data_IF_143135716953
#
_entry.id   IF_143135716953
#
_cell.length_a   1.000
_cell.length_b   1.000
_cell.length_c   1.000
_cell.angle_alpha   90.00
_cell.angle_beta   90.00
_cell.angle_gamma   90.00
#
_symmetry.space_group_name_H-M   'P 1'
#
loop_
_entity.id
_entity.type
_entity.pdbx_description
1 polymer ?
#
# COMPACT_ATOMS: atom_id res chain seq x y z
N UNK A 1 -29.22 6.70 6.24
CA UNK A 1 -27.97 6.08 5.84
C UNK A 1 -27.45 4.76 7.19
N UNK A 2 -26.77 3.97 6.54
CA UNK A 2 -26.28 3.00 7.60
C UNK A 2 -24.90 3.71 8.21
N UNK A 3 -25.36 3.81 9.57
CA UNK A 3 -23.60 3.73 10.81
C UNK A 3 -23.24 2.91 9.81
N UNK A 4 -22.17 2.87 9.65
CA UNK A 4 -20.96 2.40 8.87
C UNK A 4 -20.22 2.19 10.82
N UNK A 5 -20.70 1.10 10.85
CA UNK A 5 -19.90 0.49 12.09
C UNK A 5 -18.37 0.50 11.49
N UNK A 6 -17.49 1.52 12.13
CA UNK A 6 -16.13 0.98 11.66
C UNK A 6 -15.43 -0.55 12.32
N UNK A 7 -15.81 -0.61 11.78
CA UNK A 7 -15.61 -2.53 11.62
C UNK A 7 -13.88 -3.07 12.55
N UNK A 8 -13.76 -3.04 13.57
CA UNK A 8 -12.68 -4.31 14.18
C UNK A 8 -11.53 -4.14 13.18
N UNK A 9 -10.59 -3.70 12.82
CA UNK A 9 -8.94 -4.44 12.44
C UNK A 9 -8.38 -5.34 13.24
N UNK A 10 -8.47 -6.57 12.72
CA UNK A 10 -7.69 -7.70 13.23
C UNK A 10 -6.52 -8.03 12.47
N UNK A 11 -5.31 -8.58 12.76
CA UNK A 11 -4.33 -8.79 12.05
C UNK A 11 -4.24 -9.76 11.13
N UNK A 12 -4.98 -10.76 11.61
CA UNK A 12 -4.94 -11.94 11.04
C UNK A 12 -6.20 -11.92 9.76
N UNK A 13 -7.21 -10.96 9.94
CA UNK A 13 -8.18 -11.01 8.56
C UNK A 13 -7.73 -9.32 8.13
N UNK A 14 -6.80 -8.98 8.00
CA UNK A 14 -6.02 -7.58 7.53
C UNK A 14 -4.86 -7.52 6.61
N UNK A 15 -5.14 -6.88 5.61
CA UNK A 15 -4.01 -6.47 4.67
C UNK A 15 -3.35 -4.89 4.43
N UNK A 16 -2.10 -4.87 4.46
CA UNK A 16 -1.00 -4.19 4.11
C UNK A 16 -1.22 -3.76 2.65
N UNK A 17 -2.25 -2.49 2.30
CA UNK A 17 -1.51 -1.93 1.07
C UNK A 17 -0.14 -0.82 1.26
N UNK A 18 0.89 -0.60 0.46
CA UNK A 18 1.53 0.28 0.04
C UNK A 18 1.69 1.10 -1.63
N UNK A 19 0.92 1.80 -1.51
CA UNK A 19 0.58 2.50 -2.89
C UNK A 19 1.69 3.40 -3.39
N UNK A 20 2.36 2.65 -4.34
CA UNK A 20 2.93 3.79 -5.71
C UNK A 20 4.26 4.72 -4.93
N UNK A 21 4.52 4.86 -3.71
CA UNK A 21 5.44 5.71 -2.96
C UNK A 21 7.05 5.69 -3.75
N UNK A 22 6.80 6.26 -5.27
CA UNK A 22 8.00 6.38 -5.87
C UNK A 22 8.65 7.25 -6.04
N UNK A 23 10.36 7.17 -6.37
CA UNK A 23 10.93 8.19 -6.34
C UNK A 23 10.62 9.62 -6.97
N UNK A 24 10.29 9.66 -8.43
CA UNK A 24 9.75 10.66 -9.05
C UNK A 24 8.90 11.29 -8.38
N UNK A 25 8.12 11.20 -7.25
CA UNK A 25 6.97 11.77 -6.53
C UNK A 25 7.65 12.81 -5.72
N UNK A 26 8.59 12.48 -5.23
CA UNK A 26 9.55 13.28 -3.98
C UNK A 26 8.91 15.23 -4.26
N UNK A 27 9.62 15.64 -5.46
CA UNK A 27 9.44 16.82 -5.63
C UNK A 27 7.73 17.31 -5.92
N UNK A 28 6.83 16.72 -6.24
CA UNK A 28 5.46 17.07 -6.21
C UNK A 28 4.74 16.30 -5.06
N UNK A 29 5.08 16.12 -4.47
CA UNK A 29 3.96 15.40 -3.36
C UNK A 29 4.36 16.30 -2.10
N UNK A 30 3.84 17.45 -1.78
CA UNK A 30 3.66 17.82 -0.24
C UNK A 30 3.87 16.97 0.70
N UNK A 31 4.47 17.35 1.80
CA UNK A 31 4.87 15.99 2.69
C UNK A 31 5.72 14.62 2.48
N UNK A 32 6.06 14.64 1.45
CA UNK A 32 6.74 13.05 0.87
C UNK A 32 7.35 12.51 1.74
N UNK A 33 8.31 13.50 2.67
CA UNK A 33 8.95 12.74 3.48
C UNK A 33 8.31 11.59 4.88
N UNK A 34 7.19 12.81 5.35
CA UNK A 34 6.53 12.31 6.33
C UNK A 34 5.29 11.36 5.95
N UNK A 35 5.00 11.34 4.65
CA UNK A 35 4.04 10.10 4.45
C UNK A 35 4.93 8.87 4.17
N UNK A 36 6.00 8.80 3.79
CA UNK A 36 7.00 7.98 3.49
C UNK A 36 6.82 7.60 5.19
N UNK A 37 7.36 8.34 6.06
CA UNK A 37 7.93 7.85 7.39
C UNK A 37 6.62 7.08 8.19
N UNK A 38 5.55 7.63 7.80
CA UNK A 38 3.78 6.85 8.22
C UNK A 38 3.78 5.66 7.86
N UNK A 39 4.16 5.37 6.40
CA UNK A 39 3.80 3.85 5.64
C UNK A 39 4.85 3.61 5.81
N UNK A 40 6.04 3.49 6.13
CA UNK A 40 7.25 2.83 7.19
C UNK A 40 6.91 2.74 8.20
N UNK A 41 6.52 3.37 9.23
CA UNK A 41 6.13 2.76 10.59
C UNK A 41 5.05 2.00 10.34
N UNK A 42 3.42 1.84 9.36
CA UNK A 42 2.63 0.92 9.34
C UNK A 42 3.57 -0.59 8.88
N UNK A 43 4.44 -0.40 7.57
CA UNK A 43 4.82 -1.81 7.55
C UNK A 43 5.48 -2.45 8.89
N UNK A 44 6.18 -1.36 9.64
CA UNK A 44 6.90 -1.60 11.06
C UNK A 44 5.65 -2.81 11.44
N UNK A 45 4.97 -2.00 11.74
CA UNK A 45 3.49 -2.70 12.70
C UNK A 45 3.03 -3.98 11.81
N UNK A 46 2.98 -4.15 10.97
CA UNK A 46 2.53 -5.11 10.02
C UNK A 46 3.56 -6.19 9.83
N UNK A 47 4.56 -5.67 9.55
CA UNK A 47 5.73 -7.66 10.43
C UNK A 47 5.41 -7.59 11.60
N UNK A 48 5.23 -7.08 12.89
CA UNK A 48 5.38 -7.20 14.36
C UNK A 48 4.29 -8.09 14.45
N UNK A 49 3.21 -7.72 13.40
CA UNK A 49 1.60 -8.31 13.98
C UNK A 49 1.29 -9.73 12.68
N UNK A 50 2.79 -9.88 11.98
CA UNK A 50 2.20 -10.87 10.73
C UNK A 50 0.88 -10.64 9.79
N UNK A 51 0.96 -9.49 9.41
CA UNK A 51 0.16 -8.68 8.16
C UNK A 51 0.77 -8.70 6.83
N UNK A 52 -0.35 -9.78 6.24
CA UNK A 52 0.14 -9.40 4.82
C UNK A 52 0.25 -8.18 4.11
N UNK A 53 1.51 -8.26 3.47
CA UNK A 53 1.58 -6.91 3.04
C UNK A 53 1.96 -6.92 1.28
N UNK A 54 1.12 -5.68 0.51
CA UNK A 54 1.46 -5.99 -0.99
C UNK A 54 1.70 -4.04 -0.85
N UNK A 55 3.09 -4.19 -1.78
CA UNK A 55 3.22 -2.84 -2.59
C UNK A 55 3.28 -2.87 -4.22
N UNK A 56 2.81 -1.82 -4.54
CA UNK A 56 2.90 -1.57 -6.20
C UNK A 56 3.37 -0.60 -6.14
N UNK A 57 3.74 -0.59 -7.72
CA UNK A 57 4.83 0.73 -8.41
C UNK A 57 3.94 1.18 -9.45
N UNK A 58 3.22 2.10 -9.89
CA UNK A 58 3.18 3.08 -11.24
C UNK A 58 4.04 2.79 -12.10
N UNK A 59 4.12 2.88 -13.04
CA UNK A 59 4.92 2.94 -14.18
C UNK A 59 6.16 3.15 -14.09
N UNK A 60 7.40 1.90 -12.99
CA UNK A 60 8.71 2.38 -12.60
C UNK A 60 9.60 2.40 -13.18
N UNK A 61 9.58 2.50 -14.81
CA UNK A 61 10.36 2.72 -15.63
C UNK A 61 10.03 4.49 -16.05
N UNK A 62 9.26 4.69 -15.74
CA UNK A 62 9.10 6.27 -15.63
C UNK A 62 8.59 7.20 -14.45
N UNK A 63 8.47 6.56 -13.33
CA UNK A 63 8.12 7.07 -11.81
C UNK A 63 9.08 6.59 -11.04
N UNK A 64 10.57 5.74 -11.58
CA UNK A 64 11.18 5.58 -10.33
C UNK A 64 10.92 4.28 -9.83
N UNK A 65 11.74 3.78 -9.08
CA UNK A 65 11.40 2.11 -7.85
C UNK A 65 10.75 2.97 -6.63
N UNK A 66 10.08 2.56 -6.24
CA UNK A 66 9.73 2.51 -4.50
C UNK A 66 10.84 2.79 -3.36
N UNK A 67 10.55 4.48 -2.60
CA UNK A 67 11.82 4.96 -2.33
C UNK A 67 12.50 4.08 -0.95
N UNK A 68 13.82 3.99 -0.88
CA UNK A 68 14.18 3.06 0.28
C UNK A 68 14.24 3.36 1.76
N UNK A 69 13.35 4.79 2.24
CA UNK A 69 13.02 5.26 3.17
C UNK A 69 11.42 4.68 3.69
N UNK A 70 10.96 4.06 2.33
CA UNK A 70 9.64 2.51 3.15
C UNK A 70 10.26 1.12 3.67
N UNK A 71 11.34 1.05 3.62
CA UNK A 71 12.14 -0.26 3.89
C UNK A 71 11.13 -1.47 3.69
N UNK A 72 11.13 -1.59 2.38
CA UNK A 72 10.45 -2.81 1.99
C UNK A 72 10.99 -3.11 0.66
N UNK A 73 11.99 -3.52 0.69
CA UNK A 73 13.42 -3.91 0.13
C UNK A 73 13.39 -5.70 -0.09
N UNK A 74 12.54 -5.94 0.52
CA UNK A 74 12.75 -7.85 0.62
C UNK A 74 10.99 -8.06 -0.15
N UNK A 75 10.11 -6.93 -0.13
CA UNK A 75 9.11 -7.33 -0.58
C UNK A 75 8.89 -7.59 -1.96
N UNK A 76 8.23 -8.00 -2.25
CA UNK A 76 7.57 -8.44 -3.65
C UNK A 76 6.84 -6.92 -4.45
N UNK A 77 7.50 -5.85 -5.26
CA UNK A 77 6.61 -5.18 -5.90
C UNK A 77 6.09 -5.40 -7.51
N UNK A 78 4.88 -5.28 -7.52
CA UNK A 78 4.00 -5.36 -8.27
C UNK A 78 3.56 -4.06 -9.07
N UNK A 79 4.12 -4.07 -10.32
CA UNK A 79 4.25 -2.88 -11.55
C UNK A 79 2.72 -2.97 -11.93
N UNK A 80 1.99 -2.11 -12.36
CA UNK A 80 1.07 -1.03 -13.07
C UNK A 80 1.24 0.23 -13.86
N UNK A 81 0.19 -0.23 -14.74
CA UNK A 81 -0.43 1.09 -15.18
C UNK A 81 -1.66 1.43 -15.25
N UNK A 82 -2.81 0.51 -14.66
CA UNK A 82 -3.60 1.72 -13.98
C UNK A 82 -3.76 1.70 -12.75
N UNK A 83 -4.52 2.83 -12.62
CA UNK A 83 -4.33 3.52 -11.26
C UNK A 83 -4.95 2.36 -9.74
N UNK A 84 -6.16 2.02 -10.30
CA UNK A 84 -6.08 1.21 -8.96
C UNK A 84 -5.09 -0.62 -8.73
N UNK A 85 -4.64 -0.24 -7.42
CA UNK A 85 -4.06 -1.65 -6.79
C UNK A 85 -4.24 -2.87 -7.04
N UNK A 86 -5.67 -3.18 -7.45
CA UNK A 86 -6.33 -4.18 -7.67
C UNK A 86 -6.49 -4.72 -8.93
N UNK A 87 -4.84 -5.16 -9.30
CA UNK A 87 -4.42 -5.80 -10.80
C UNK A 87 -4.82 -7.69 -9.70
N UNK A 88 -4.55 -8.52 -11.13
CA UNK A 88 -4.26 -10.05 -11.20
C UNK A 88 -3.42 -10.42 -9.83
N UNK A 89 -2.73 -10.10 -9.63
CA UNK A 89 -1.63 -10.32 -8.89
C UNK A 89 -1.69 -10.27 -7.54
N UNK A 90 -2.36 -8.89 -7.31
CA UNK A 90 -2.77 -8.24 -5.96
C UNK A 90 -4.08 -8.92 -5.56
N UNK A 91 -5.20 -9.15 -6.18
CA UNK A 91 -5.95 -9.83 -6.16
C UNK A 91 -6.11 -11.35 -5.66
N UNK A 92 -4.92 -12.20 -6.35
CA UNK A 92 -4.25 -13.45 -5.56
C UNK A 92 -3.63 -13.49 -4.10
N UNK A 93 -2.77 -12.28 -3.90
CA UNK A 93 -2.83 -11.95 -2.86
C UNK A 93 -3.49 -11.87 -1.53
N UNK A 94 -4.41 -11.22 -2.10
CA UNK A 94 -5.68 -11.01 -1.19
C UNK A 94 -6.54 -12.47 -0.81
N UNK A 95 -6.46 -13.06 -2.17
CA UNK A 95 -7.10 -14.49 -1.77
C UNK A 95 -6.47 -15.15 -0.93
N UNK A 96 -5.38 -14.99 -0.81
CA UNK A 96 -4.13 -15.89 0.44
C UNK A 96 -4.79 -15.24 1.99
N UNK A 97 -5.28 -14.62 1.71
CA UNK A 97 -5.67 -14.15 3.37
C UNK A 97 -6.90 -14.68 3.96
N UNK A 98 -7.12 -15.44 4.65
CA UNK A 98 -8.19 -15.85 5.47
C UNK A 98 -9.08 -14.92 5.81
N UNK A 99 -10.39 -14.87 5.44
CA UNK A 99 -11.29 -13.85 6.24
C UNK A 99 -11.29 -12.33 6.28
N UNK A 100 -10.66 -12.62 4.63
CA UNK A 100 -9.69 -10.92 4.73
C UNK A 100 -11.00 -9.74 5.18
N UNK A 101 -10.64 -8.84 6.01
CA UNK A 101 -12.15 -8.16 6.45
C UNK A 101 -11.80 -6.44 6.46
N UNK A 102 -10.52 -6.16 5.88
CA UNK A 102 -9.58 -4.64 6.37
C UNK A 102 -8.61 -5.09 5.79
N UNK A 103 -8.08 -3.92 4.65
CA UNK A 103 -7.37 -3.18 4.28
C UNK A 103 -7.01 -2.22 4.56
N UNK A 104 -5.36 -2.27 5.03
CA UNK A 104 -5.46 -0.57 5.77
C UNK A 104 -4.28 -0.16 4.06
N UNK A 105 -4.61 0.76 3.72
CA UNK A 105 -4.59 1.76 2.57
C UNK A 105 -3.24 2.82 3.12
N UNK A 106 -2.12 2.59 2.59
CA UNK A 106 -1.26 4.20 2.62
C UNK A 106 -0.47 3.97 1.30
N UNK A 107 -0.42 5.19 0.78
CA UNK A 107 0.53 5.65 -0.32
C UNK A 107 -0.27 7.11 -0.51
N UNK A 108 -0.10 7.20 -2.13
CA UNK A 108 -0.25 8.33 -2.60
C UNK A 108 -0.15 7.65 -4.42
N UNK A 109 -1.29 8.26 -5.36
CA UNK A 109 -2.21 10.03 -4.86
C UNK A 109 -3.51 9.65 -4.91
N UNK A 110 -3.36 10.56 -3.39
CA UNK A 110 -5.20 10.54 -3.27
C UNK A 110 -6.22 10.59 -3.42
N UNK A 111 -5.89 10.99 -4.67
CA UNK A 111 -7.29 11.83 -6.10
C UNK A 111 -6.87 10.95 -6.81
N UNK A 112 -5.78 9.81 -6.95
CA UNK A 112 -5.86 8.85 -7.89
C UNK A 112 -6.03 7.21 -7.85
N UNK A 113 -4.52 6.39 -7.12
CA UNK A 113 -4.35 5.36 -7.47
C UNK A 113 -4.93 5.14 -5.94
N UNK A 114 -5.24 5.86 -4.80
CA UNK A 114 -5.57 5.68 -3.48
C UNK A 114 -7.24 5.50 -3.41
N UNK A 115 -7.97 6.39 -4.62
CA UNK A 115 -9.37 6.85 -4.44
C UNK A 115 -9.88 5.57 -5.65
N UNK A 116 -9.54 5.34 -6.54
CA UNK A 116 -9.30 4.44 -7.78
C UNK A 116 -9.55 3.04 -7.86
#
# INVERSE_FOLDING_TARGET
MSLARLGKVVPKSSILFLCDMQEKFRPNISYFPQIVSVAARMLKVAKALEICTVVTEQYPKGLGPTVPELGAEELPKYTKTCFSMLIPEVEKEMSSVPNLKSVLLCGIETQACIMV
#
